data_IF_391072683402
#
_entry.id   IF_391072683402
#
_cell.length_a   1.000
_cell.length_b   1.000
_cell.length_c   1.000
_cell.angle_alpha   90.00
_cell.angle_beta   90.00
_cell.angle_gamma   90.00
#
_symmetry.space_group_name_H-M   'P 1'
#
loop_
_entity.id
_entity.type
_entity.pdbx_description
1 polymer ?
#
# COMPACT_ATOMS: atom_id res chain seq x y z
N UNK A 1 -67.39 3.20 55.75
CA UNK A 1 -67.09 4.47 54.71
C UNK A 1 -65.91 4.71 54.20
N UNK A 2 -65.74 4.24 52.38
CA UNK A 2 -66.79 5.39 51.95
C UNK A 2 -67.49 4.78 50.99
N UNK A 3 -68.35 5.29 50.29
CA UNK A 3 -69.57 4.82 49.31
C UNK A 3 -69.03 4.55 47.77
N UNK A 4 -69.25 3.39 46.99
CA UNK A 4 -69.60 3.41 45.91
C UNK A 4 -70.31 3.69 45.35
N UNK A 5 -70.42 4.97 43.84
CA UNK A 5 -70.99 6.32 43.14
C UNK A 5 -71.13 5.03 41.58
N UNK A 6 -71.93 4.82 41.26
CA UNK A 6 -72.48 3.82 39.92
C UNK A 6 -73.05 4.30 39.20
N UNK A 7 -72.25 5.50 38.16
CA UNK A 7 -72.64 5.87 37.11
C UNK A 7 -73.14 5.33 35.67
N UNK A 8 -74.55 4.77 35.56
CA UNK A 8 -75.19 4.41 34.28
C UNK A 8 -75.39 5.28 32.99
N UNK A 9 -73.90 5.25 32.25
CA UNK A 9 -74.60 6.13 31.39
C UNK A 9 -75.08 5.28 30.01
N UNK A 10 -76.39 6.13 29.40
CA UNK A 10 -77.27 5.56 29.00
C UNK A 10 -76.39 5.25 27.57
N UNK A 11 -76.19 4.33 26.71
CA UNK A 11 -75.93 4.68 25.50
C UNK A 11 -76.51 5.15 24.37
N UNK A 12 -76.90 6.04 23.45
CA UNK A 12 -77.47 6.32 22.43
C UNK A 12 -77.28 6.14 21.29
N UNK A 13 -77.53 5.44 20.48
CA UNK A 13 -77.58 4.74 19.19
C UNK A 13 -77.74 5.91 18.06
N UNK A 14 -76.64 6.18 18.00
CA UNK A 14 -76.38 7.36 16.92
C UNK A 14 -76.05 6.58 15.34
N UNK A 15 -77.11 6.16 14.71
CA UNK A 15 -77.38 5.76 12.85
C UNK A 15 -75.67 6.58 12.34
N UNK A 16 -74.54 6.32 12.33
CA UNK A 16 -74.08 6.55 11.49
C UNK A 16 -74.21 6.47 10.01
N UNK A 17 -74.23 7.26 9.30
CA UNK A 17 -74.74 7.57 7.83
C UNK A 17 -73.51 7.02 7.34
N UNK A 18 -74.53 6.08 6.02
CA UNK A 18 -73.37 4.92 5.37
C UNK A 18 -72.32 5.83 4.60
N UNK A 19 -72.76 6.76 3.71
CA UNK A 19 -71.99 7.85 3.34
C UNK A 19 -70.49 7.81 3.91
N UNK A 20 -70.28 8.19 5.24
CA UNK A 20 -69.00 8.19 5.94
C UNK A 20 -68.24 7.41 5.70
N UNK A 21 -68.93 6.28 6.03
CA UNK A 21 -67.86 4.87 5.79
C UNK A 21 -67.20 4.79 4.57
N UNK A 22 -67.85 5.25 3.32
CA UNK A 22 -67.55 5.12 2.30
C UNK A 22 -66.64 5.87 1.67
N UNK A 23 -66.48 7.25 2.23
CA UNK A 23 -65.66 8.04 1.91
C UNK A 23 -64.51 7.89 2.65
N UNK A 24 -64.47 7.28 4.23
CA UNK A 24 -63.08 6.96 4.82
C UNK A 24 -62.35 5.57 4.03
N UNK A 25 -62.91 4.98 3.49
CA UNK A 25 -62.34 3.70 3.26
C UNK A 25 -61.80 3.81 1.37
N UNK A 26 -62.23 5.09 1.12
CA UNK A 26 -61.71 5.84 -0.08
C UNK A 26 -60.37 6.39 -0.03
N UNK A 27 -60.45 7.55 1.37
CA UNK A 27 -59.28 8.13 1.51
C UNK A 27 -58.06 7.45 2.45
N UNK A 28 -58.71 6.10 2.77
CA UNK A 28 -57.32 5.18 3.43
C UNK A 28 -56.99 4.29 2.11
N UNK A 29 -57.49 3.74 1.24
CA UNK A 29 -57.07 3.28 -0.08
C UNK A 29 -56.09 4.73 -1.14
N UNK A 30 -56.78 5.23 -0.71
CA UNK A 30 -55.72 5.97 -1.67
C UNK A 30 -54.88 6.61 -0.62
N UNK A 31 -54.50 6.58 0.76
CA UNK A 31 -53.27 6.53 1.26
C UNK A 31 -52.47 5.67 0.85
N UNK A 32 -52.90 4.52 1.23
CA UNK A 32 -51.97 3.66 0.75
C UNK A 32 -51.19 3.36 -0.06
N UNK A 33 -51.67 3.39 -1.45
CA UNK A 33 -51.42 3.52 -2.74
C UNK A 33 -50.17 4.81 -2.85
N UNK A 34 -50.62 5.69 -2.41
CA UNK A 34 -49.46 6.83 -2.59
C UNK A 34 -48.41 5.98 -1.70
N UNK A 35 -48.29 5.71 -0.40
CA UNK A 35 -47.48 4.90 0.27
C UNK A 35 -46.31 4.12 -0.25
N UNK A 36 -47.36 2.93 -1.26
CA UNK A 36 -46.29 1.99 -2.32
C UNK A 36 -46.02 2.61 -3.05
N UNK A 37 -46.74 3.84 -3.87
CA UNK A 37 -46.00 4.53 -4.93
C UNK A 37 -44.50 5.17 -4.29
N UNK A 38 -44.68 5.85 -3.52
CA UNK A 38 -43.77 6.95 -2.72
C UNK A 38 -42.49 5.18 -2.15
N UNK A 39 -43.18 4.52 -1.66
CA UNK A 39 -41.66 3.51 -1.18
C UNK A 39 -41.44 2.75 -2.54
N UNK A 40 -41.65 2.47 -3.56
CA UNK A 40 -41.33 2.15 -5.05
C UNK A 40 -40.73 2.98 -5.72
N UNK A 41 -40.93 4.48 -5.87
CA UNK A 41 -39.85 5.70 -6.26
C UNK A 41 -38.52 5.24 -5.40
N UNK A 42 -38.72 5.30 -3.89
CA UNK A 42 -37.51 5.47 -3.16
C UNK A 42 -36.81 4.11 -3.33
N UNK A 43 -37.22 2.85 -3.71
CA UNK A 43 -36.54 1.83 -3.69
C UNK A 43 -35.97 1.98 -5.19
N UNK A 44 -36.54 2.68 -6.24
CA UNK A 44 -35.93 2.54 -7.30
C UNK A 44 -34.69 3.53 -7.37
N UNK A 45 -34.77 4.17 -6.73
CA UNK A 45 -33.97 5.52 -6.21
C UNK A 45 -32.68 4.86 -5.61
N UNK A 46 -32.83 4.08 -4.59
CA UNK A 46 -31.79 3.69 -3.70
C UNK A 46 -30.71 2.68 -4.80
N UNK A 47 -31.67 1.87 -5.53
CA UNK A 47 -30.95 1.07 -6.70
C UNK A 47 -30.42 1.43 -7.87
N UNK A 48 -31.03 3.09 -8.03
CA UNK A 48 -30.20 3.54 -9.67
C UNK A 48 -28.73 4.29 -8.52
N UNK A 49 -29.39 4.45 -7.24
CA UNK A 49 -27.93 5.21 -6.66
C UNK A 49 -26.87 4.81 -6.62
N UNK A 50 -27.31 2.99 -6.20
CA UNK A 50 -26.41 2.04 -6.15
C UNK A 50 -25.81 1.76 -7.46
N UNK A 51 -26.45 1.70 -8.80
CA UNK A 51 -25.65 1.93 -9.86
C UNK A 51 -25.02 2.61 -10.69
N UNK A 52 -25.28 3.94 -10.25
CA UNK A 52 -24.65 4.95 -10.43
C UNK A 52 -23.37 5.15 -9.37
N UNK A 53 -23.64 4.78 -8.17
CA UNK A 53 -22.38 4.87 -6.85
C UNK A 53 -21.19 3.15 -7.99
N UNK A 54 -22.05 2.57 -8.48
CA UNK A 54 -21.24 1.55 -9.24
C UNK A 54 -20.32 1.86 -10.17
N UNK A 55 -21.02 2.79 -11.17
CA UNK A 55 -20.65 3.19 -12.44
C UNK A 55 -19.80 4.68 -12.18
N UNK A 56 -19.82 5.37 -11.20
CA UNK A 56 -19.05 6.37 -10.71
C UNK A 56 -17.48 5.87 -10.32
N UNK A 57 -16.71 5.36 -10.93
CA UNK A 57 -15.04 5.47 -11.92
C UNK A 57 -15.07 5.05 -10.23
N UNK A 58 -14.77 3.41 -10.22
CA UNK A 58 -13.71 2.43 -9.64
C UNK A 58 -12.22 2.87 -10.58
N UNK A 59 -11.03 3.78 -10.16
CA UNK A 59 -9.93 3.97 -11.14
C UNK A 59 -9.79 2.31 -11.41
N UNK A 60 -9.84 1.39 -10.60
CA UNK A 60 -9.35 0.15 -10.35
C UNK A 60 -10.29 -1.03 -11.24
N UNK A 61 -11.19 -0.81 -12.04
CA UNK A 61 -11.28 -1.82 -13.21
C UNK A 61 -10.58 -1.44 -14.03
N UNK A 62 -9.30 -2.98 -13.88
CA UNK A 62 -8.45 -2.79 -14.59
C UNK A 62 -8.81 -3.70 -15.78
N UNK A 63 -9.98 -2.77 -16.92
CA UNK A 63 -9.84 -2.91 -18.09
C UNK A 63 -8.11 -3.97 -18.84
N UNK A 64 -8.19 -4.82 -18.23
CA UNK A 64 -7.32 -6.32 -19.01
C UNK A 64 -7.72 -4.93 -20.57
N UNK A 65 -5.96 -5.04 -20.91
CA UNK A 65 -6.57 -4.43 -22.52
C UNK A 65 -6.49 -6.21 -23.10
N UNK A 66 -7.40 -6.50 -23.79
CA UNK A 66 -7.89 -7.53 -24.88
C UNK A 66 -6.21 -7.59 -25.59
N UNK A 67 -5.55 -8.45 -24.79
CA UNK A 67 -4.36 -8.60 -25.39
C UNK A 67 -4.47 -9.02 -27.06
N UNK A 68 -4.07 -7.70 -27.54
CA UNK A 68 -3.73 -8.09 -28.91
C UNK A 68 -2.77 -9.27 -29.18
N UNK A 69 -3.48 -10.12 -29.68
CA UNK A 69 -3.15 -11.97 -29.91
C UNK A 69 -2.19 -11.22 -31.35
N UNK A 70 -1.25 -10.62 -31.27
CA UNK A 70 -0.45 -10.91 -32.34
C UNK A 70 -0.77 -12.43 -32.87
N UNK A 71 -0.78 -12.14 -34.15
CA UNK A 71 -1.07 -13.57 -34.54
C UNK A 71 0.56 -13.65 -34.97
N UNK A 72 1.07 -14.14 -33.65
CA UNK A 72 2.66 -15.51 -34.32
C UNK A 72 1.46 -16.69 -34.49
N UNK A 73 2.07 -16.69 -35.85
CA UNK A 73 2.11 -18.00 -36.26
C UNK A 73 1.79 -18.92 -35.54
N UNK A 74 0.73 -19.65 -35.60
CA UNK A 74 1.06 -20.90 -34.52
C UNK A 74 1.39 -22.07 -35.44
N UNK A 75 3.02 -21.82 -36.04
CA UNK A 75 3.39 -23.34 -35.87
C UNK A 75 3.62 -23.91 -34.61
N UNK A 76 3.36 -25.11 -33.94
CA UNK A 76 3.48 -25.59 -32.78
C UNK A 76 4.80 -25.91 -33.24
N UNK A 77 5.45 -25.16 -32.42
CA UNK A 77 6.99 -26.07 -31.75
C UNK A 77 6.71 -26.68 -30.76
N UNK A 78 6.28 -27.86 -31.29
CA UNK A 78 6.74 -29.18 -30.52
C UNK A 78 7.83 -29.22 -29.43
N UNK A 79 7.98 -28.41 -28.36
CA UNK A 79 8.75 -28.32 -27.54
C UNK A 79 8.89 -30.01 -27.04
N UNK A 80 10.37 -30.13 -27.84
CA UNK A 80 10.93 -31.74 -27.65
C UNK A 80 10.83 -31.91 -26.22
N UNK A 81 10.51 -32.81 -25.36
CA UNK A 81 10.63 -33.55 -24.48
C UNK A 81 11.42 -34.28 -24.18
N UNK A 82 12.50 -34.28 -25.11
CA UNK A 82 13.38 -35.37 -24.53
C UNK A 82 14.96 -34.73 -24.82
N UNK A 83 14.56 -33.62 -23.45
CA UNK A 83 15.99 -33.32 -22.49
C UNK A 83 15.82 -34.25 -21.16
N UNK A 84 16.21 -35.51 -21.06
CA UNK A 84 16.06 -36.29 -20.21
C UNK A 84 17.70 -36.49 -20.50
N UNK A 85 18.56 -35.53 -20.09
CA UNK A 85 20.12 -35.15 -19.71
C UNK A 85 19.97 -33.72 -19.27
N UNK A 86 19.17 -33.48 -18.31
CA UNK A 86 19.68 -31.92 -17.39
C UNK A 86 20.31 -32.65 -16.65
N UNK A 87 21.64 -33.03 -16.62
CA UNK A 87 22.49 -33.13 -15.49
C UNK A 87 22.65 -32.12 -14.69
N UNK A 88 22.24 -31.96 -13.43
CA UNK A 88 22.57 -31.52 -11.79
C UNK A 88 23.58 -30.07 -11.90
N UNK A 89 23.32 -29.44 -12.84
CA UNK A 89 23.99 -28.10 -12.68
C UNK A 89 22.99 -26.84 -11.83
N UNK A 90 23.59 -26.93 -10.97
CA UNK A 90 23.02 -26.25 -9.82
C UNK A 90 22.40 -24.75 -10.29
N UNK A 91 21.15 -24.85 -10.12
CA UNK A 91 20.10 -23.54 -11.40
C UNK A 91 19.89 -22.95 -10.44
N UNK A 92 20.83 -21.65 -11.31
CA UNK A 92 21.36 -20.17 -10.70
C UNK A 92 19.42 -19.79 -10.26
N UNK A 93 20.69 -19.40 -8.98
CA UNK A 93 18.73 -18.86 -7.84
C UNK A 93 18.44 -17.81 -8.58
N UNK A 94 18.94 -16.80 -9.63
CA UNK A 94 18.20 -15.57 -9.74
C UNK A 94 17.38 -16.05 -11.55
N UNK A 95 17.46 -16.59 -11.86
CA UNK A 95 17.20 -17.65 -13.28
C UNK A 95 15.61 -18.20 -12.51
N UNK A 96 15.96 -19.24 -11.46
CA UNK A 96 14.98 -19.62 -11.09
C UNK A 96 13.79 -18.66 -10.68
N UNK A 97 13.66 -18.15 -9.82
CA UNK A 97 13.44 -16.82 -9.12
C UNK A 97 12.27 -15.97 -10.51
N UNK A 98 12.92 -15.87 -11.52
CA UNK A 98 12.18 -14.98 -13.02
C UNK A 98 11.28 -16.03 -13.90
N UNK A 99 11.78 -17.19 -13.34
CA UNK A 99 11.31 -18.71 -14.24
C UNK A 99 10.13 -18.99 -13.31
N UNK A 100 10.08 -18.46 -12.11
CA UNK A 100 8.98 -19.29 -11.05
C UNK A 100 7.75 -17.89 -11.02
N UNK A 101 8.64 -16.18 -11.70
CA UNK A 101 7.66 -15.71 -11.50
C UNK A 101 6.83 -15.42 -13.00
N UNK A 102 6.95 -16.61 -14.25
CA UNK A 102 6.98 -16.53 -15.38
C UNK A 102 7.35 -15.16 -16.20
N UNK A 103 8.26 -14.91 -16.12
CA UNK A 103 9.13 -13.87 -16.86
C UNK A 103 10.02 -14.54 -17.62
N UNK A 104 9.86 -14.23 -18.95
CA UNK A 104 10.93 -14.36 -20.31
C UNK A 104 12.15 -13.73 -19.87
N UNK A 105 13.52 -13.95 -19.90
CA UNK A 105 14.73 -13.08 -20.53
C UNK A 105 15.33 -13.27 -21.65
N UNK A 106 15.14 -11.97 -22.37
CA UNK A 106 16.24 -11.91 -23.04
C UNK A 106 17.85 -12.12 -22.96
N UNK A 107 18.54 -12.17 -23.97
CA UNK A 107 20.34 -12.70 -23.29
C UNK A 107 20.99 -11.47 -22.70
N UNK A 108 20.59 -10.16 -22.88
CA UNK A 108 21.30 -9.01 -22.64
C UNK A 108 20.71 -8.98 -21.20
N UNK A 109 19.34 -8.66 -20.60
CA UNK A 109 18.72 -8.91 -19.57
C UNK A 109 19.55 -10.20 -18.69
N UNK A 110 19.71 -11.53 -18.97
CA UNK A 110 20.62 -12.39 -18.23
C UNK A 110 22.04 -12.30 -17.92
N UNK A 111 22.65 -11.00 -19.06
CA UNK A 111 24.37 -10.60 -18.62
C UNK A 111 23.96 -9.59 -17.81
N UNK A 112 22.79 -8.71 -17.55
CA UNK A 112 23.14 -7.67 -16.64
C UNK A 112 22.65 -8.16 -15.32
N UNK A 113 21.57 -9.04 -15.42
CA UNK A 113 21.30 -9.56 -14.00
C UNK A 113 21.97 -10.16 -12.95
N UNK A 114 22.08 -9.14 -11.65
CA UNK A 114 23.12 -9.61 -10.88
C UNK A 114 23.38 -11.13 -10.40
N UNK A 115 24.01 -12.26 -9.50
CA UNK A 115 24.50 -12.81 -9.39
C UNK A 115 23.31 -13.21 -7.58
N UNK A 116 23.01 -13.96 -7.16
CA UNK A 116 22.48 -14.04 -5.76
C UNK A 116 23.21 -13.64 -5.02
N UNK A 117 24.90 -13.87 -4.89
CA UNK A 117 25.71 -13.56 -4.14
C UNK A 117 26.10 -12.34 -4.23
N UNK A 118 25.86 -11.60 -5.17
CA UNK A 118 25.70 -9.72 -5.19
C UNK A 118 24.22 -9.19 -4.40
N UNK A 119 23.48 -9.96 -4.67
CA UNK A 119 21.76 -9.51 -4.32
C UNK A 119 22.20 -9.49 -2.59
N UNK A 120 22.67 -11.11 -2.30
CA UNK A 120 23.04 -11.08 -0.57
C UNK A 120 24.17 -9.88 0.26
N UNK A 121 25.07 -9.75 -0.71
CA UNK A 121 25.96 -8.88 -0.17
C UNK A 121 25.21 -7.29 -0.02
N UNK A 122 24.49 -6.89 -0.53
CA UNK A 122 23.48 -5.78 -0.61
C UNK A 122 22.47 -6.11 0.68
N UNK A 123 22.08 -6.89 0.61
CA UNK A 123 20.67 -6.63 1.67
C UNK A 123 20.57 -7.81 2.56
N UNK A 124 22.22 -8.57 2.85
CA UNK A 124 22.22 -9.89 3.33
C UNK A 124 21.15 -11.02 3.39
N UNK A 125 21.12 -12.49 4.06
CA UNK A 125 20.82 -13.27 3.63
C UNK A 125 19.69 -13.45 4.02
N UNK A 126 18.48 -12.89 4.74
CA UNK A 126 17.44 -13.12 5.10
C UNK A 126 16.56 -11.16 4.78
N UNK A 127 15.06 -11.41 4.52
CA UNK A 127 14.25 -10.19 4.75
C UNK A 127 14.53 -9.65 6.49
N UNK A 128 15.02 -8.67 6.57
CA UNK A 128 14.65 -7.56 7.74
C UNK A 128 13.81 -6.83 7.60
N UNK A 129 12.86 -7.07 9.08
CA UNK A 129 12.09 -6.26 9.98
C UNK A 129 12.22 -5.80 11.06
N UNK A 130 11.51 -4.77 11.10
CA UNK A 130 11.06 -4.07 12.45
C UNK A 130 9.76 -3.84 13.13
N UNK A 131 9.49 -4.15 14.07
CA UNK A 131 7.88 -4.97 14.76
C UNK A 131 7.56 -6.04 14.30
N UNK A 132 8.29 -7.36 14.43
CA UNK A 132 7.46 -8.43 14.45
C UNK A 132 7.27 -8.84 15.36
N UNK A 133 7.95 -8.60 16.70
CA UNK A 133 7.59 -8.68 17.80
C UNK A 133 5.96 -8.32 18.55
N UNK A 134 5.53 -7.26 17.74
CA UNK A 134 4.83 -6.57 17.75
C UNK A 134 2.62 -7.46 17.21
N UNK A 135 3.68 -8.10 16.59
CA UNK A 135 2.62 -8.99 15.74
C UNK A 135 1.28 -9.83 16.37
N UNK A 136 1.93 -9.72 17.23
CA UNK A 136 1.07 -11.02 18.15
C UNK A 136 0.26 -10.22 19.21
N UNK A 137 0.82 -8.60 19.55
CA UNK A 137 -0.07 -7.84 20.04
C UNK A 137 -1.25 -7.27 19.53
N UNK A 138 -0.71 -7.26 18.13
CA UNK A 138 -1.92 -6.53 17.04
C UNK A 138 -2.94 -7.95 16.65
N UNK A 139 -2.61 -8.85 16.47
CA UNK A 139 -3.65 -10.48 16.89
C UNK A 139 -4.60 -10.51 17.92
N UNK A 140 -3.92 -10.31 18.89
CA UNK A 140 -4.74 -10.26 20.23
C UNK A 140 -5.69 -9.35 20.19
N UNK A 141 -5.45 -8.06 20.34
CA UNK A 141 -6.35 -6.56 20.43
C UNK A 141 -7.25 -6.95 19.68
N UNK A 142 -6.76 -6.88 18.17
CA UNK A 142 -7.53 -6.65 16.80
C UNK A 142 -8.51 -7.98 16.56
N UNK A 143 -10.08 -7.94 16.85
CA UNK A 143 -10.47 -9.16 16.30
C UNK A 143 -10.53 -9.42 14.99
N UNK A 144 -10.25 -10.76 14.56
CA UNK A 144 -9.85 -11.17 13.40
C UNK A 144 -10.71 -10.80 12.25
N UNK A 145 -12.03 -10.55 12.28
CA UNK A 145 -12.81 -9.91 11.27
C UNK A 145 -12.27 -8.50 11.46
N UNK A 146 -12.18 -7.86 12.33
CA UNK A 146 -11.75 -6.57 12.05
C UNK A 146 -9.91 -6.42 11.40
N UNK A 147 -9.07 -7.50 11.77
CA UNK A 147 -7.64 -7.07 11.43
C UNK A 147 -7.90 -6.25 9.72
N UNK A 148 -7.16 -5.45 9.47
CA UNK A 148 -6.47 -4.52 8.20
C UNK A 148 -5.19 -4.66 8.08
N UNK A 149 -4.60 -4.85 6.70
CA UNK A 149 -3.51 -4.22 6.80
C UNK A 149 -3.41 -3.29 5.47
N UNK A 150 -2.39 -1.89 6.59
CA UNK A 150 -2.57 -0.54 5.16
C UNK A 150 -1.41 -0.63 4.87
N UNK A 151 -0.92 0.09 3.69
CA UNK A 151 0.56 0.47 3.67
C UNK A 151 0.58 1.59 3.99
N UNK A 152 1.74 1.91 4.34
CA UNK A 152 2.63 3.48 4.87
C UNK A 152 3.87 3.44 4.52
N UNK A 153 4.51 4.52 4.43
CA UNK A 153 5.90 5.29 4.23
C UNK A 153 6.14 6.33 3.29
N UNK A 154 7.20 7.18 3.24
CA UNK A 154 7.41 8.11 2.53
C UNK A 154 7.57 7.64 0.90
N UNK A 155 6.76 8.78 0.07
CA UNK A 155 7.25 9.09 -1.36
C UNK A 155 8.05 8.65 -1.68
N UNK A 156 7.92 7.17 -2.89
CA UNK A 156 9.05 6.73 -3.50
C UNK A 156 9.92 5.38 -2.56
N UNK A 157 9.38 4.76 -1.12
CA UNK A 157 9.96 4.03 -0.89
C UNK A 157 9.38 2.16 -0.81
N UNK A 158 8.42 2.53 -2.12
CA UNK A 158 7.61 1.13 -2.54
C UNK A 158 6.11 0.95 -1.85
N UNK A 159 5.97 1.99 -1.53
CA UNK A 159 3.89 1.78 -0.88
C UNK A 159 3.23 1.08 -2.18
N UNK A 160 3.48 1.64 -3.14
CA UNK A 160 2.21 0.93 -4.29
C UNK A 160 2.81 -0.74 -4.50
N UNK A 161 4.06 -1.14 -4.18
CA UNK A 161 4.49 -2.68 -4.56
C UNK A 161 4.07 -3.38 -3.63
N UNK A 162 4.29 -2.98 -2.21
CA UNK A 162 3.86 -4.07 -0.97
C UNK A 162 2.30 -3.52 -1.03
N UNK A 163 1.36 -3.13 -1.91
CA UNK A 163 0.15 -2.72 -1.79
C UNK A 163 -0.08 -3.93 -2.47
N UNK A 164 0.50 -3.91 -3.72
CA UNK A 164 -0.01 -5.25 -4.58
C UNK A 164 0.22 -6.66 -4.71
N UNK A 165 1.25 -6.45 -3.49
CA UNK A 165 1.76 -8.24 -3.23
C UNK A 165 1.12 -8.51 -2.15
N UNK A 166 0.60 -7.55 -1.13
CA UNK A 166 -0.65 -8.23 -0.24
C UNK A 166 -1.83 -8.30 -0.52
N UNK A 167 -2.43 -7.54 -1.81
CA UNK A 167 -3.60 -7.77 -2.40
C UNK A 167 -3.88 -9.04 -3.39
N UNK A 168 -2.86 -8.86 -3.93
CA UNK A 168 -2.86 -10.51 -5.05
C UNK A 168 -2.72 -11.60 -4.14
N UNK A 169 -1.73 -11.67 -3.22
CA UNK A 169 -1.06 -12.45 -2.25
C UNK A 169 -1.58 -12.86 -0.85
N UNK A 170 -1.86 -12.06 -0.08
CA UNK A 170 -2.63 -12.18 0.94
C UNK A 170 -3.76 -12.82 0.72
N UNK A 171 -4.32 -14.42 1.67
CA UNK A 171 -5.41 -14.73 2.51
C UNK A 171 -5.80 -14.63 3.76
N UNK A 172 -7.11 -14.16 4.08
CA UNK A 172 -7.18 -14.44 5.43
C UNK A 172 -8.13 -15.51 5.61
N UNK A 173 -7.85 -15.98 6.50
CA UNK A 173 -8.28 -17.72 6.70
C UNK A 173 -9.84 -17.70 6.66
N UNK A 174 -10.51 -16.34 7.74
CA UNK A 174 -11.82 -16.70 8.51
C UNK A 174 -13.03 -15.97 7.36
N UNK A 175 -12.44 -15.61 6.35
CA UNK A 175 -13.71 -15.17 5.48
C UNK A 175 -13.48 -16.07 4.00
N UNK A 176 -14.39 -17.04 3.65
CA UNK A 176 -14.59 -17.33 2.81
C UNK A 176 -15.03 -16.59 0.93
N UNK A 177 -15.93 -15.14 1.49
CA UNK A 177 -16.66 -14.71 0.63
C UNK A 177 -15.57 -13.40 -0.43
N UNK A 178 -15.56 -14.04 -1.42
CA UNK A 178 -14.96 -12.55 -2.02
C UNK A 178 -14.96 -10.99 -1.62
N UNK A 179 -16.44 -10.45 -1.92
CA UNK A 179 -17.15 -8.99 -1.40
C UNK A 179 -16.26 -8.84 -0.06
N UNK A 180 -15.46 -9.44 0.82
CA UNK A 180 -14.90 -8.79 2.22
C UNK A 180 -13.34 -8.58 2.08
N UNK A 181 -12.72 -9.25 1.02
CA UNK A 181 -10.99 -9.16 0.59
C UNK A 181 -10.83 -7.72 0.26
N UNK A 182 -11.73 -7.02 -0.10
CA UNK A 182 -11.49 -5.62 -0.28
C UNK A 182 -11.44 -4.62 1.50
N UNK A 183 -11.46 -5.12 2.25
CA UNK A 183 -11.59 -4.62 3.33
C UNK A 183 -10.66 -5.15 4.67
N UNK A 184 -9.90 -6.24 4.25
CA UNK A 184 -8.93 -6.59 4.77
C UNK A 184 -7.35 -5.70 4.56
N UNK A 185 -7.21 -6.00 2.80
CA UNK A 185 -6.19 -5.16 2.72
C UNK A 185 -6.04 -4.16 2.14
N UNK A 186 -5.87 -3.31 2.65
CA UNK A 186 -6.36 -1.44 2.38
C UNK A 186 -4.79 -0.91 1.42
N UNK A 187 -5.47 0.09 0.48
CA UNK A 187 -4.56 0.72 -0.35
C UNK A 187 -3.84 1.72 0.53
N UNK A 188 -3.83 2.21 1.49
CA UNK A 188 -2.83 2.70 2.62
C UNK A 188 -4.22 3.13 4.21
N UNK A 189 -2.74 3.19 4.76
CA UNK A 189 -3.30 3.19 6.45
C UNK A 189 -4.65 4.26 6.40
N UNK A 190 -5.87 3.85 7.12
CA UNK A 190 -6.74 5.53 7.61
C UNK A 190 -6.26 7.07 7.85
N UNK A 191 -5.26 6.87 8.12
CA UNK A 191 -4.60 8.34 8.32
C UNK A 191 -3.70 8.87 6.84
N UNK A 192 -3.63 8.22 6.17
CA UNK A 192 -2.95 8.50 4.86
C UNK A 192 -1.79 7.54 4.42
N UNK A 193 -1.38 7.17 3.37
CA UNK A 193 -0.21 6.09 2.90
C UNK A 193 1.08 6.89 2.97
N UNK A 194 1.43 8.16 3.20
CA UNK A 194 2.58 8.78 3.38
C UNK A 194 2.56 9.75 4.37
N UNK A 195 1.97 9.25 5.44
CA UNK A 195 1.24 10.38 6.43
C UNK A 195 2.55 9.52 8.01
N UNK A 196 3.19 10.52 8.80
CA UNK A 196 4.06 9.52 9.63
C UNK A 196 2.86 9.86 10.90
N UNK A 197 3.32 8.45 11.64
CA UNK A 197 2.41 7.52 12.52
C UNK A 197 2.09 8.65 13.63
N UNK A 198 2.37 10.24 13.87
CA UNK A 198 1.68 10.67 15.37
C UNK A 198 0.02 11.52 14.56
N UNK A 199 -0.06 11.35 13.02
CA UNK A 199 -1.16 11.84 12.81
C UNK A 199 -2.12 10.73 12.42
N UNK A 200 -1.92 9.49 13.34
CA UNK A 200 -3.22 8.48 13.30
C UNK A 200 -4.29 8.95 14.07
N UNK A 201 -4.30 10.01 14.96
CA UNK A 201 -5.70 9.97 15.25
C UNK A 201 -6.19 11.29 15.30
N UNK A 202 -5.15 12.21 14.69
CA UNK A 202 -5.47 13.43 14.32
C UNK A 202 -6.01 13.97 12.60
N UNK A 203 -5.62 12.62 11.83
CA UNK A 203 -5.67 12.91 10.46
C UNK A 203 -6.19 11.40 9.91
N UNK A 204 -7.40 11.97 9.02
CA UNK A 204 -8.41 10.81 7.90
C UNK A 204 -7.80 10.90 6.76
N UNK A 205 -7.34 10.37 6.27
CA UNK A 205 -7.26 10.55 4.64
C UNK A 205 -8.97 10.16 4.29
N UNK A 206 -9.14 10.87 2.75
CA UNK A 206 -10.45 10.77 2.47
C UNK A 206 -11.23 9.55 1.92
N UNK A 207 -12.45 8.79 2.20
CA UNK A 207 -12.68 7.59 2.14
C UNK A 207 -12.35 6.46 3.60
N UNK A 208 -11.75 7.05 4.41
CA UNK A 208 -11.44 6.17 5.71
C UNK A 208 -12.17 6.66 7.14
N UNK A 209 -12.96 7.33 6.73
CA UNK A 209 -13.86 8.22 8.10
C UNK A 209 -14.63 7.24 8.34
N UNK A 210 -15.24 5.72 8.45
CA UNK A 210 -15.54 4.77 8.30
C UNK A 210 -14.89 3.85 9.45
N UNK A 211 -13.59 3.79 9.01
CA UNK A 211 -12.65 2.93 9.13
C UNK A 211 -12.09 3.42 10.68
N UNK A 212 -12.29 1.70 11.26
CA UNK A 212 -11.40 2.27 12.90
C UNK A 212 -10.07 2.05 12.71
N UNK A 213 -9.21 2.81 12.89
CA UNK A 213 -8.22 2.95 13.03
C UNK A 213 -7.33 2.18 13.63
N UNK A 214 -7.45 1.33 14.42
CA UNK A 214 -6.94 0.74 15.53
C UNK A 214 -7.61 -0.81 15.06
N UNK A 215 -7.92 -1.19 14.12
CA UNK A 215 -8.20 -2.39 13.48
C UNK A 215 -7.07 -2.46 12.04
N UNK A 216 -6.15 -1.61 11.98
CA UNK A 216 -5.44 -1.23 10.46
C UNK A 216 -3.71 -1.45 11.39
N UNK A 217 -3.60 -2.68 10.59
CA UNK A 217 -1.51 -3.11 11.00
C UNK A 217 -1.32 -2.02 10.28
N UNK A 218 0.00 -0.91 10.35
CA UNK A 218 0.48 -0.05 9.25
C UNK A 218 1.63 -1.06 8.29
N UNK A 219 1.97 -1.45 7.41
CA UNK A 219 2.97 -1.76 6.67
C UNK A 219 3.44 -1.10 6.38
N UNK A 220 4.89 -0.49 6.96
CA UNK A 220 5.86 0.69 6.43
C UNK A 220 6.86 0.60 5.45
N UNK A 221 6.62 0.89 4.37
CA UNK A 221 7.97 0.63 3.42
C UNK A 221 9.12 1.73 3.83
N UNK A 222 10.69 0.95 4.15
CA UNK A 222 11.74 1.92 4.40
C UNK A 222 12.94 1.34 3.05
N UNK A 223 12.68 2.64 2.12
CA UNK A 223 14.23 2.20 1.28
C UNK A 223 15.59 2.41 1.99
N UNK A 224 16.33 2.00 1.47
CA UNK A 224 17.93 2.82 1.32
C UNK A 224 18.08 3.85 1.22
N UNK A 225 18.96 5.00 2.42
CA UNK A 225 18.11 6.01 2.10
C UNK A 225 18.83 6.77 0.98
N UNK A 226 20.39 6.72 0.70
CA UNK A 226 20.90 6.94 -0.25
C UNK A 226 19.88 6.73 -1.45
N UNK A 227 19.86 5.78 -1.96
CA UNK A 227 18.88 5.53 -3.29
C UNK A 227 17.27 5.98 -2.97
N UNK A 228 16.59 6.49 -1.88
CA UNK A 228 15.61 6.91 -1.97
C UNK A 228 15.72 8.31 -2.10
N UNK A 229 16.90 9.12 -1.51
CA UNK A 229 16.89 10.82 -2.05
C UNK A 229 17.47 10.84 -3.09
N UNK A 230 18.55 9.85 -3.88
CA UNK A 230 18.58 10.04 -5.63
C UNK A 230 17.29 10.25 -5.47
N UNK A 231 16.50 8.68 -5.60
CA UNK A 231 14.78 9.18 -6.29
C UNK A 231 14.26 10.83 -6.03
N UNK A 232 14.46 11.17 -4.32
CA UNK A 232 13.45 12.25 -4.48
C UNK A 232 13.98 13.38 -5.32
N UNK A 233 15.42 13.47 -5.25
CA UNK A 233 15.66 14.86 -5.81
C UNK A 233 15.36 14.31 -7.51
N UNK A 234 15.08 13.27 -8.03
CA UNK A 234 14.54 13.23 -9.45
C UNK A 234 13.31 13.65 -9.37
N UNK A 235 12.49 13.74 -8.66
CA UNK A 235 10.77 13.91 -8.58
C UNK A 235 10.81 15.49 -8.44
N UNK A 236 11.84 16.18 -8.30
CA UNK A 236 11.63 17.44 -7.89
C UNK A 236 11.02 18.72 -9.10
N UNK A 237 11.22 18.17 -10.36
CA UNK A 237 11.09 18.98 -11.74
C UNK A 237 9.43 18.38 -12.09
N UNK A 238 8.54 17.61 -12.00
CA UNK A 238 7.92 16.99 -11.54
C UNK A 238 6.55 17.25 -10.57
N UNK A 239 6.93 17.55 -8.99
CA UNK A 239 5.93 17.60 -8.89
C UNK A 239 6.11 19.28 -8.14
N UNK A 240 5.34 20.19 -8.93
CA UNK A 240 5.27 21.56 -8.31
C UNK A 240 3.76 21.64 -7.36
N UNK A 241 4.71 21.52 -5.92
CA UNK A 241 4.26 21.77 -4.72
C UNK A 241 3.88 20.85 -3.34
N UNK A 242 4.86 19.81 -3.62
CA UNK A 242 4.33 18.52 -2.78
C UNK A 242 5.91 18.62 -1.56
N UNK A 243 6.93 19.12 -2.75
CA UNK A 243 8.05 19.05 -1.69
C UNK A 243 9.04 20.47 -2.44
N UNK A 244 9.32 21.64 -1.48
CA UNK A 244 10.22 22.67 -1.46
C UNK A 244 11.33 22.31 -0.93
N UNK A 245 12.12 22.27 -1.78
CA UNK A 245 13.95 21.99 -1.33
C UNK A 245 14.95 21.23 -2.69
N UNK A 246 15.79 21.54 -2.48
CA UNK A 246 17.31 21.58 -3.79
C UNK A 246 17.48 20.05 -2.97
N UNK A 247 18.12 19.54 -4.20
CA UNK A 247 18.88 18.18 -4.03
C UNK A 247 19.99 18.29 -2.78
N UNK A 248 20.06 17.25 -2.05
CA UNK A 248 21.00 17.27 -0.99
C UNK A 248 22.60 18.29 -1.45
N UNK A 249 22.31 19.60 -0.78
CA UNK A 249 23.81 20.68 -0.95
C UNK A 249 23.73 21.10 0.34
N UNK A 250 25.36 21.42 1.11
CA UNK A 250 24.77 22.09 1.98
C UNK A 250 25.05 23.61 1.38
N UNK A 251 24.65 24.32 1.62
CA UNK A 251 24.26 25.90 1.13
C UNK A 251 25.37 26.35 2.37
N UNK A 252 26.35 27.99 1.54
CA UNK A 252 27.49 28.27 2.80
C UNK A 252 26.47 29.23 2.78
N UNK A 253 25.84 29.69 4.36
CA UNK A 253 25.98 30.34 5.21
C UNK A 253 26.27 32.08 5.28
N UNK A 254 26.01 32.97 5.71
CA UNK A 254 26.80 34.05 5.50
C UNK A 254 28.16 34.08 6.20
N UNK A 255 28.35 33.39 7.48
CA UNK A 255 29.27 33.29 7.97
C UNK A 255 30.29 32.08 7.70
N UNK A 256 30.02 31.21 6.63
CA UNK A 256 31.06 31.06 5.79
C UNK A 256 30.88 29.43 6.63
N UNK A 257 29.75 28.82 7.37
CA UNK A 257 29.50 27.52 7.82
C UNK A 257 28.99 27.21 6.88
N UNK A 258 28.73 25.96 6.24
CA UNK A 258 28.59 24.99 5.65
C UNK A 258 27.18 24.51 6.50
N UNK A 259 25.73 25.03 6.18
CA UNK A 259 24.73 24.74 6.70
C UNK A 259 23.34 23.18 5.94
N UNK A 260 23.08 22.43 6.70
CA UNK A 260 21.82 21.68 5.98
C UNK A 260 21.48 22.54 5.30
N UNK A 261 20.39 22.05 3.40
CA UNK A 261 19.56 22.06 3.09
C UNK A 261 18.36 22.17 3.68
N UNK A 262 17.30 22.94 4.66
CA UNK A 262 15.93 22.47 4.93
C UNK A 262 15.45 22.21 3.49
N UNK A 263 14.45 21.44 3.97
CA UNK A 263 13.56 20.34 3.25
C UNK A 263 11.93 21.42 3.78
N UNK A 264 11.35 21.26 3.26
CA UNK A 264 9.55 21.38 2.84
C UNK A 264 8.47 20.48 2.60
N UNK A 265 7.95 19.47 3.05
CA UNK A 265 6.70 18.76 2.37
C UNK A 265 5.37 18.86 3.01
N UNK A 266 4.30 18.67 2.54
CA UNK A 266 3.54 18.74 2.46
C UNK A 266 2.56 16.88 2.83
N UNK A 267 2.28 16.94 4.39
CA UNK A 267 2.06 15.42 5.48
C UNK A 267 0.74 15.76 5.83
N UNK A 268 -0.48 15.09 5.32
CA UNK A 268 -1.68 15.27 6.08
C UNK A 268 -2.24 16.54 5.98
N UNK A 269 -1.71 17.28 4.18
CA UNK A 269 -2.57 18.40 4.60
C UNK A 269 -1.55 19.57 5.05
N UNK A 270 -0.66 19.52 5.80
CA UNK A 270 0.29 19.79 7.23
C UNK A 270 1.29 20.47 5.94
N UNK A 271 2.14 21.63 6.23
CA UNK A 271 3.60 21.85 5.85
C UNK A 271 4.54 22.01 6.73
N UNK A 272 5.55 20.86 6.77
CA UNK A 272 6.40 20.96 8.09
C UNK A 272 7.73 20.90 7.09
N UNK A 273 8.62 21.35 8.00
CA UNK A 273 9.54 21.71 8.02
C UNK A 273 10.83 21.04 8.45
N UNK A 274 11.83 20.50 7.85
CA UNK A 274 12.81 19.24 7.99
C UNK A 274 14.14 19.80 7.58
N UNK A 275 15.32 19.87 8.02
CA UNK A 275 16.45 20.71 8.24
C UNK A 275 17.19 20.05 6.71
N UNK A 276 16.80 18.80 6.22
CA UNK A 276 17.41 17.99 5.24
C UNK A 276 16.58 16.73 4.85
N UNK A 277 16.90 15.87 3.50
CA UNK A 277 16.30 14.87 3.46
C UNK A 277 16.61 14.05 4.58
N UNK A 278 17.71 13.96 4.71
CA UNK A 278 18.50 12.89 5.39
C UNK A 278 17.36 12.90 7.11
N UNK A 279 17.54 14.59 8.08
CA UNK A 279 16.65 15.02 8.49
C UNK A 279 14.93 14.12 8.42
N UNK A 280 14.55 14.48 7.49
CA UNK A 280 13.57 13.76 7.16
C UNK A 280 12.83 12.24 6.47
N UNK A 281 13.87 12.14 6.46
CA UNK A 281 14.33 10.29 6.40
C UNK A 281 14.01 9.70 7.81
N UNK A 282 14.87 10.31 8.60
CA UNK A 282 15.37 9.98 9.95
C UNK A 282 13.86 9.95 11.08
N UNK A 283 13.40 11.31 10.51
CA UNK A 283 12.13 12.03 11.69
C UNK A 283 10.82 10.96 11.27
N UNK A 284 10.44 10.41 9.97
CA UNK A 284 9.71 10.21 9.39
C UNK A 284 9.47 8.49 10.42
N UNK A 285 10.96 7.97 10.25
CA UNK A 285 10.74 6.26 10.31
C UNK A 285 10.83 6.86 11.98
N UNK A 286 11.47 7.27 12.36
CA UNK A 286 11.42 7.54 14.45
C UNK A 286 9.84 7.71 14.72
N UNK A 287 9.33 8.14 14.07
CA UNK A 287 7.53 8.50 14.45
C UNK A 287 6.80 6.70 14.51
N UNK A 288 7.64 5.58 13.45
CA UNK A 288 7.00 4.33 13.85
C UNK A 288 7.81 3.79 14.86
N UNK A 289 8.95 3.62 14.86
CA UNK A 289 9.77 2.77 15.55
C UNK A 289 10.07 3.23 17.16
N UNK A 290 10.15 4.10 17.09
CA UNK A 290 10.58 5.01 18.59
C UNK A 290 9.25 5.55 19.51
N UNK A 291 8.66 6.30 18.76
CA UNK A 291 6.85 6.79 18.70
C UNK A 291 6.32 6.28 19.19
N UNK A 292 5.41 5.20 18.54
CA UNK A 292 4.37 5.05 18.48
C UNK A 292 4.26 3.36 18.98
N UNK A 293 3.61 3.57 19.81
CA UNK A 293 2.59 2.47 20.69
C UNK A 293 2.26 1.53 20.46
N UNK A 294 1.86 1.80 19.04
CA UNK A 294 0.74 0.57 18.65
C UNK A 294 1.54 -0.27 17.26
N UNK A 295 1.46 -1.06 17.29
CA UNK A 295 1.33 -2.14 16.45
C UNK A 295 2.20 -2.08 14.72
N UNK A 296 2.93 -2.17 14.45
CA UNK A 296 3.21 -1.62 13.32
C UNK A 296 4.46 -2.97 12.83
N UNK A 297 4.91 -2.76 10.81
CA UNK A 297 6.08 -3.92 10.43
C UNK A 297 6.98 -2.56 9.83
N UNK A 298 7.93 -2.41 9.82
CA UNK A 298 8.73 -1.75 9.12
C UNK A 298 9.06 -2.82 8.16
N UNK A 299 9.49 -2.70 6.62
CA UNK A 299 9.58 -3.29 5.64
C UNK A 299 10.66 -2.97 4.66
N UNK A 300 11.44 -3.15 4.17
CA UNK A 300 12.63 -3.34 3.21
C UNK A 300 12.12 -3.26 1.56
N UNK A 301 12.36 -2.15 0.70
CA UNK A 301 11.66 -1.73 -0.54
C UNK A 301 12.90 -2.99 -0.98
N UNK A 302 13.58 -3.17 -0.68
CA UNK A 302 15.04 -4.65 -1.18
C UNK A 302 14.49 -5.83 -1.20
N UNK A 303 14.10 -6.36 0.19
CA UNK A 303 13.45 -7.14 0.24
C UNK A 303 12.08 -7.62 -0.53
N UNK A 304 11.16 -6.32 -0.56
CA UNK A 304 9.64 -6.66 -1.44
C UNK A 304 10.19 -6.76 -3.05
N UNK A 305 11.03 -6.90 -3.64
CA UNK A 305 11.98 -6.39 -4.77
C UNK A 305 11.98 -7.69 -5.38
N UNK A 306 13.42 -8.29 -4.11
CA UNK A 306 14.23 -9.51 -4.15
C UNK A 306 13.89 -11.08 -3.68
N UNK A 307 12.66 -10.66 -2.32
CA UNK A 307 12.00 -11.67 -1.68
C UNK A 307 10.53 -11.19 -1.57
N UNK A 308 9.99 -11.15 -2.91
CA UNK A 308 8.81 -11.44 -2.80
C UNK A 308 8.19 -12.02 -1.96
N UNK A 309 7.71 -13.71 -2.05
CA UNK A 309 7.46 -14.53 -1.12
C UNK A 309 7.50 -14.49 0.22
N UNK A 310 8.88 -14.61 -0.02
CA UNK A 310 9.11 -14.85 1.97
C UNK A 310 8.63 -13.63 2.68
N UNK A 311 9.18 -12.14 2.02
CA UNK A 311 8.60 -10.90 2.77
C UNK A 311 6.75 -10.88 2.95
N UNK A 312 6.06 -11.15 1.64
CA UNK A 312 4.76 -11.53 1.62
C UNK A 312 4.14 -11.78 2.75
N UNK A 313 5.16 -13.48 2.67
CA UNK A 313 4.41 -14.21 4.06
C UNK A 313 4.80 -13.84 5.30
N UNK A 314 5.48 -13.28 6.06
CA UNK A 314 5.96 -12.53 7.10
C UNK A 314 5.07 -11.75 7.10
N UNK A 315 4.53 -11.02 6.22
CA UNK A 315 3.70 -9.49 6.01
C UNK A 315 1.78 -9.94 6.13
N UNK A 316 1.76 -11.06 5.69
CA UNK A 316 0.25 -11.84 5.88
C UNK A 316 0.24 -12.08 7.29
N UNK A 317 0.93 -13.07 7.77
CA UNK A 317 0.87 -13.79 8.50
C UNK A 317 0.84 -13.22 9.96
N UNK A 318 1.71 -11.76 10.13
CA UNK A 318 2.17 -10.87 11.03
C UNK A 318 0.25 -10.57 11.66
N UNK A 319 -0.55 -10.32 10.61
CA UNK A 319 -1.71 -9.88 10.73
C UNK A 319 -3.16 -11.09 10.96
N UNK A 320 -2.11 -12.14 10.86
CA UNK A 320 -3.14 -13.12 11.44
C UNK A 320 -3.53 -14.30 10.20
N UNK A 321 -3.20 -14.05 8.55
CA UNK A 321 -3.76 -14.26 7.49
C UNK A 321 -2.48 -15.18 7.11
N UNK A 322 -2.58 -15.76 6.12
CA UNK A 322 -1.64 -16.48 5.43
C UNK A 322 -1.45 -16.50 3.93
N UNK A 323 0.02 -16.43 3.04
CA UNK A 323 0.22 -15.90 2.02
C UNK A 323 -0.53 -17.03 1.33
N UNK A 324 -0.71 -16.99 -0.69
CA UNK A 324 -1.01 -17.96 -1.36
C UNK A 324 0.25 -19.52 -1.27
N UNK A 325 0.04 -20.43 -1.66
CA UNK A 325 1.29 -21.09 -1.64
C UNK A 325 2.21 -20.86 -3.04
N UNK A 326 3.09 -21.34 -3.03
CA UNK A 326 4.15 -20.59 -3.79
C UNK A 326 4.04 -20.56 -5.30
N UNK A 327 3.66 -21.75 -6.05
CA UNK A 327 2.77 -22.13 -6.96
C UNK A 327 1.80 -21.38 -7.48
N UNK A 328 0.87 -20.58 -6.35
CA UNK A 328 -0.08 -19.82 -6.77
C UNK A 328 0.66 -18.32 -6.52
N UNK A 329 1.32 -18.25 -6.10
CA UNK A 329 2.15 -16.74 -5.68
C UNK A 329 1.93 -15.79 -7.05
N UNK A 330 1.40 -14.89 -7.07
CA UNK A 330 1.43 -13.96 -8.11
C UNK A 330 2.68 -12.68 -7.70
N UNK A 331 3.59 -12.95 -8.71
CA UNK A 331 4.72 -11.75 -8.34
C UNK A 331 4.40 -10.70 -9.34
N UNK A 332 4.77 -9.38 -8.84
CA UNK A 332 4.29 -8.36 -9.22
C UNK A 332 5.53 -7.97 -10.69
N UNK A 333 5.24 -8.40 -11.58
CA UNK A 333 6.13 -8.16 -12.74
C UNK A 333 6.68 -7.03 -13.50
N UNK A 334 5.18 -6.16 -13.91
CA UNK A 334 5.26 -4.85 -14.38
C UNK A 334 4.62 -4.04 -12.96
N UNK A 335 5.45 -2.80 -13.57
CA UNK A 335 5.48 -1.35 -12.07
C UNK A 335 4.48 -1.53 -11.53
N UNK A 336 4.80 -1.70 -10.27
CA UNK A 336 3.35 -0.53 -9.24
C UNK A 336 2.89 0.21 -9.23
N UNK A 337 4.10 1.31 -9.81
CA UNK A 337 3.27 2.55 -10.18
C UNK A 337 2.21 2.59 -11.42
N UNK A 338 0.92 2.58 -10.92
CA UNK A 338 -0.61 2.77 -11.47
C UNK A 338 -1.01 4.11 -11.61
N UNK A 339 -1.68 4.39 -12.91
CA UNK A 339 -2.45 5.55 -13.39
C UNK A 339 -1.73 6.53 -13.73
N UNK A 340 -2.58 7.77 -14.24
CA UNK A 340 -1.62 8.92 -14.83
C UNK A 340 -0.61 9.75 -14.38
N UNK A 341 -0.46 9.88 -12.89
CA UNK A 341 0.01 11.03 -12.37
C UNK A 341 1.79 10.20 -11.91
N UNK A 342 1.97 8.94 -12.79
CA UNK A 342 3.03 8.44 -12.50
C UNK A 342 4.42 8.21 -13.84
N UNK A 343 3.93 9.55 -14.41
CA UNK A 343 4.99 9.22 -15.89
C UNK A 343 4.44 8.01 -16.52
N UNK A 344 5.03 8.29 -18.21
CA UNK A 344 4.62 7.70 -19.23
C UNK A 344 4.73 5.76 -18.71
N UNK A 345 4.08 5.20 -19.17
CA UNK A 345 4.19 3.37 -18.83
C UNK A 345 5.76 2.96 -19.09
N UNK A 346 6.30 3.44 -20.21
CA UNK A 346 7.57 3.04 -20.65
C UNK A 346 8.71 3.87 -19.64
N UNK A 347 8.40 4.65 -18.84
CA UNK A 347 9.58 4.72 -18.05
C UNK A 347 9.56 4.44 -16.55
N UNK A 348 8.83 3.65 -16.66
CA UNK A 348 8.55 2.90 -15.12
C UNK A 348 8.90 1.79 -15.02
N UNK A 349 9.31 1.54 -13.92
CA UNK A 349 10.83 0.51 -13.62
C UNK A 349 9.38 -0.78 -13.49
N UNK A 350 10.06 -1.70 -14.40
CA UNK A 350 9.41 -3.39 -13.62
C UNK A 350 10.14 -4.01 -13.11
N UNK A 351 9.96 -5.52 -12.84
CA UNK A 351 10.69 -6.50 -12.18
C UNK A 351 12.22 -6.44 -12.87
N UNK A 352 12.43 -6.70 -13.72
CA UNK A 352 13.81 -7.14 -14.29
C UNK A 352 14.95 -5.83 -14.62
N UNK A 353 13.96 -4.43 -14.46
CA UNK A 353 14.99 -3.89 -14.54
C UNK A 353 15.13 -2.91 -12.75
N UNK A 354 14.06 -3.14 -11.65
CA UNK A 354 14.56 -2.82 -10.66
C UNK A 354 15.51 -3.61 -9.97
N UNK A 355 15.23 -5.37 -10.37
CA UNK A 355 16.79 -6.10 -10.01
C UNK A 355 18.26 -6.21 -10.82
N UNK A 356 18.12 -5.06 -11.99
CA UNK A 356 19.30 -4.75 -12.26
C UNK A 356 19.59 -3.30 -11.53
N UNK A 357 18.39 -2.26 -11.67
CA UNK A 357 18.78 -1.41 -11.05
C UNK A 357 19.24 -1.44 -9.67
N UNK A 358 18.44 -1.88 -8.60
CA UNK A 358 18.87 -2.34 -7.52
C UNK A 358 19.95 -3.30 -6.87
N UNK A 359 20.21 -4.25 -7.56
CA UNK A 359 20.64 -5.66 -7.15
C UNK A 359 22.25 -5.93 -7.58
N UNK A 360 22.51 -4.17 -8.16
CA UNK A 360 24.14 -3.63 -8.73
C UNK A 360 24.81 -3.00 -7.16
N UNK A 361 25.97 -3.43 -7.20
CA UNK A 361 26.90 -3.02 -5.91
C UNK A 361 26.82 -1.03 -5.89
N UNK A 362 26.79 -1.06 -4.92
CA UNK A 362 26.50 0.95 -4.71
C UNK A 362 28.03 1.22 -5.65
N UNK A 363 27.22 2.54 -6.20
CA UNK A 363 28.26 3.39 -6.78
C UNK A 363 29.43 4.15 -5.71
N UNK A 364 30.47 4.69 -5.87
CA UNK A 364 31.04 5.30 -5.13
C UNK A 364 30.48 6.42 -4.38
N UNK A 365 30.41 6.62 -2.86
CA UNK A 365 29.41 7.58 -2.52
C UNK A 365 27.88 7.45 -2.61
N UNK A 366 27.50 6.69 -3.19
CA UNK A 366 25.93 6.67 -3.72
C UNK A 366 25.69 7.47 -4.57
N UNK A 367 26.21 7.99 -5.75
CA UNK A 367 26.63 8.98 -6.67
C UNK A 367 26.46 10.63 -6.16
N UNK A 368 26.71 10.95 -5.10
CA UNK A 368 26.70 12.09 -4.17
C UNK A 368 28.03 12.67 -4.45
N UNK A 369 27.74 13.99 -4.12
CA UNK A 369 29.20 14.68 -4.18
C UNK A 369 29.97 14.73 -2.61
N UNK A 370 31.06 14.67 -2.68
CA UNK A 370 32.06 14.96 -1.47
C UNK A 370 31.21 15.28 -0.28
N UNK A 371 30.66 16.54 -0.64
CA UNK A 371 30.24 17.19 0.80
C UNK A 371 28.51 16.24 1.44
N UNK A 372 27.94 16.21 0.26
CA UNK A 372 26.52 15.44 0.09
C UNK A 372 26.97 14.22 0.86
N UNK A 373 27.82 13.46 0.58
CA UNK A 373 28.24 12.10 1.23
C UNK A 373 28.32 12.09 2.66
N UNK A 374 29.34 13.25 2.65
CA UNK A 374 29.64 13.32 4.03
C UNK A 374 28.51 14.21 4.92
N UNK A 375 27.94 14.99 4.62
CA UNK A 375 26.76 14.53 5.15
C UNK A 375 25.56 14.31 5.14
N UNK A 376 25.46 13.39 4.78
CA UNK A 376 24.64 11.86 4.71
C UNK A 376 25.15 10.98 5.68
N UNK A 377 26.48 10.54 5.85
CA UNK A 377 27.03 9.65 6.72
C UNK A 377 26.75 10.70 7.91
N UNK A 378 27.38 12.18 8.47
CA UNK A 378 26.66 12.58 9.38
C UNK A 378 25.30 12.49 10.47
N UNK A 379 24.33 13.12 9.07
CA UNK A 379 22.63 13.30 9.51
C UNK A 379 22.36 12.27 9.79
N UNK A 380 22.49 10.91 9.13
CA UNK A 380 21.91 9.23 8.73
C UNK A 380 22.28 8.77 10.07
N UNK A 381 20.82 8.38 10.89
CA UNK A 381 20.34 7.74 12.14
C UNK A 381 21.30 6.74 11.72
N UNK A 382 22.34 6.19 12.31
CA UNK A 382 23.21 5.01 12.96
C UNK A 382 22.47 4.02 12.98
N UNK A 383 21.89 4.57 14.19
CA UNK A 383 21.05 2.71 15.21
C UNK A 383 20.01 2.48 14.19
N UNK A 384 18.99 3.47 13.32
CA UNK A 384 18.00 3.12 12.38
C UNK A 384 18.68 2.27 11.06
N UNK A 385 19.87 2.58 10.32
CA UNK A 385 20.35 2.37 9.23
C UNK A 385 21.08 0.70 9.85
N UNK A 386 21.24 0.58 10.79
CA UNK A 386 21.50 -0.67 11.59
C UNK A 386 21.23 -1.76 11.72
N UNK A 387 19.51 -1.24 12.10
CA UNK A 387 18.22 -2.02 12.39
C UNK A 387 17.75 -2.50 10.97
N UNK A 388 17.70 -1.94 9.98
CA UNK A 388 17.57 -2.14 8.70
C UNK A 388 18.07 -3.00 8.31
N UNK A 389 19.98 -3.22 8.57
CA UNK A 389 20.71 -4.03 7.70
C UNK A 389 21.34 -3.30 6.23
N UNK A 390 21.13 -1.76 6.80
CA UNK A 390 21.62 -0.90 5.36
C UNK A 390 23.03 -0.50 5.87
N UNK A 391 24.05 -0.22 4.60
CA UNK A 391 25.14 -0.22 4.51
C UNK A 391 25.22 1.29 4.25
N UNK A 392 26.25 1.99 4.35
CA UNK A 392 26.65 3.31 3.96
C UNK A 392 27.86 2.94 2.74
N UNK A 393 27.40 3.48 1.11
CA UNK A 393 27.86 3.42 0.08
C UNK A 393 29.99 3.61 0.47
N UNK A 394 30.67 2.70 -0.22
CA UNK A 394 32.01 2.87 -0.24
C UNK A 394 32.34 4.12 -0.51
N UNK A 395 33.46 4.70 0.56
CA UNK A 395 33.88 6.00 0.20
C UNK A 395 34.76 5.69 -1.00
N UNK A 396 35.10 7.32 -1.43
CA UNK A 396 36.45 7.65 -2.59
C UNK A 396 37.82 6.85 -1.97
N UNK A 397 38.29 5.93 -3.22
CA UNK A 397 39.82 5.65 -2.45
C UNK A 397 40.74 6.99 -2.40
N UNK A 398 41.59 6.49 -2.01
CA UNK A 398 42.53 7.33 -0.98
C UNK A 398 43.76 7.33 -2.22
N UNK A 399 44.02 8.55 -2.86
CA UNK A 399 45.09 8.26 -3.78
C UNK A 399 46.17 8.44 -3.44
#
# INVERSE_FOLDING_TARGET
MPTTNTQRVRKSSSSTPIFILHAHKIVVFCSAAIFICLFAVNLFLVTDLEKQNIGANDPWQIQTPAIHKNNVNDNQVEFDQNDNNINNTATNPVIDYFRRAGVELDKDSIESLPTWSQIESIIGKKPVFRGLDTCETFRQTVPPLGRMLGSAGMFNSGTNLVTRLMKENCIQQIRSRWKQRRLWIRWQCPWGKHTPANFKNNHTAPKNEEIIKDHCLPIVTVRNPFDWMVSMCNIHTQLDGLIIGYAPSRRMSSNGKKVPVGVKVKLAEQWLNFDSLANLWNEFYAQYYRDFEYPYLIVRFEDLTFRQYETTKTICECAGGVVKPQNMFKYIIKSAKQGPGHGKVSERTGMVEAWIKYGQPKQVKGGFSDEDYDAAIELLSHEFMESMGYKYPPPAPII
#
